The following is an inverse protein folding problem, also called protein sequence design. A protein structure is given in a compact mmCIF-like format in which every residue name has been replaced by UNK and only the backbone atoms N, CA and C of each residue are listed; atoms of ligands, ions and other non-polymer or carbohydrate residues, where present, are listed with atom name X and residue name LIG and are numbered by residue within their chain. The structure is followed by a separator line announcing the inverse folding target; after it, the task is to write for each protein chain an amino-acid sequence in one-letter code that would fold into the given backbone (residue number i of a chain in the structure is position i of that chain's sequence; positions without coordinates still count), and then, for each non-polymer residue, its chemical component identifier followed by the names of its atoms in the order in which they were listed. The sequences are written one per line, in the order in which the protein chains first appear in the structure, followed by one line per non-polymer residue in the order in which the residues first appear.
data_IF_146304168852
#
_entry.id   IF_146304168852
#
_cell.length_a   1.000
_cell.length_b   1.000
_cell.length_c   1.000
_cell.angle_alpha   90.00
_cell.angle_beta   90.00
_cell.angle_gamma   90.00
#
_symmetry.space_group_name_H-M   'P 1'
#
loop_
_entity.id
_entity.type
_entity.pdbx_description
1 polymer ?
#
# COMPACT_ATOMS: atom_id res chain seq x y z
N UNK A 1 -4.21 -28.72 21.98
CA UNK A 1 -3.67 -28.38 20.56
C UNK A 1 -4.19 -27.59 19.86
N UNK A 2 -3.68 -25.94 19.67
CA UNK A 2 -4.53 -25.18 19.39
C UNK A 2 -3.65 -24.11 19.23
N UNK A 3 -2.74 -23.82 18.00
CA UNK A 3 -2.07 -22.88 18.52
C UNK A 3 -2.61 -21.69 18.41
N UNK A 4 -1.60 -20.44 19.04
CA UNK A 4 -2.02 -18.98 19.43
C UNK A 4 -1.68 -18.17 17.77
N UNK A 5 -2.54 -17.70 16.96
CA UNK A 5 -2.50 -16.48 16.04
C UNK A 5 -1.52 -15.48 16.89
N UNK A 6 -0.27 -15.58 16.77
CA UNK A 6 0.24 -14.09 17.70
C UNK A 6 1.57 -13.71 16.64
N UNK A 7 1.63 -13.34 15.43
CA UNK A 7 2.53 -13.03 15.03
C UNK A 7 2.29 -11.77 14.00
N UNK A 8 2.62 -10.50 13.47
CA UNK A 8 3.19 -9.32 14.47
C UNK A 8 3.47 -8.46 13.10
N UNK A 9 3.60 -7.19 14.33
CA UNK A 9 3.96 -6.05 12.92
C UNK A 9 5.37 -6.27 12.51
N UNK A 10 5.78 -6.29 11.62
CA UNK A 10 7.40 -6.71 11.62
C UNK A 10 7.83 -4.92 11.54
N UNK A 11 8.46 -4.83 12.22
CA UNK A 11 9.31 -3.81 12.34
C UNK A 11 10.42 -4.03 11.37
N UNK A 12 10.60 -4.01 10.37
CA UNK A 12 12.42 -3.68 9.08
C UNK A 12 13.07 -2.31 9.88
N UNK A 13 14.35 -2.81 10.00
CA UNK A 13 15.58 -0.99 9.87
C UNK A 13 16.10 -1.15 8.46
N UNK A 14 15.45 0.01 7.87
CA UNK A 14 16.07 0.25 6.88
C UNK A 14 17.29 1.20 7.08
N UNK A 15 18.76 1.21 7.17
CA UNK A 15 19.95 1.79 7.21
C UNK A 15 19.98 2.25 5.91
N UNK A 16 20.01 4.14 5.68
CA UNK A 16 19.84 4.95 4.57
C UNK A 16 20.97 5.74 4.84
N UNK A 17 22.25 5.39 3.68
CA UNK A 17 23.23 6.24 3.53
C UNK A 17 22.73 7.36 3.30
N UNK A 18 22.92 8.30 4.44
CA UNK A 18 22.64 9.59 3.78
C UNK A 18 23.63 10.51 3.31
N UNK A 19 24.76 11.04 2.29
CA UNK A 19 25.59 12.40 1.86
C UNK A 19 24.64 13.19 2.31
N UNK A 20 25.31 14.18 2.93
CA UNK A 20 25.44 15.23 3.29
C UNK A 20 24.26 16.24 3.86
N UNK A 21 24.51 16.08 5.92
CA UNK A 21 24.96 17.02 6.96
C UNK A 21 23.62 18.39 6.91
N UNK A 22 22.69 18.13 8.08
CA UNK A 22 23.01 18.46 9.11
C UNK A 22 22.17 18.01 9.99
N UNK A 23 22.49 18.04 11.40
CA UNK A 23 22.06 16.84 12.98
C UNK A 23 20.45 17.24 12.93
N UNK A 24 19.89 16.30 12.55
CA UNK A 24 18.93 15.39 14.17
C UNK A 24 19.06 13.87 13.95
N UNK A 25 19.61 13.53 14.52
CA UNK A 25 19.29 11.79 14.69
C UNK A 25 18.72 11.66 15.52
N UNK A 26 17.36 11.44 15.32
CA UNK A 26 16.55 10.19 15.24
C UNK A 26 16.07 9.33 14.05
N UNK A 27 16.79 8.28 13.95
CA UNK A 27 16.90 7.02 12.84
C UNK A 27 15.57 7.30 13.63
N UNK A 28 14.02 7.84 12.17
CA UNK A 28 13.16 7.57 12.60
C UNK A 28 13.12 6.32 12.14
N UNK A 29 12.34 5.29 12.66
CA UNK A 29 12.32 3.19 12.36
C UNK A 29 10.81 3.64 11.61
N UNK A 30 10.86 4.04 9.94
CA UNK A 30 9.97 4.16 9.70
C UNK A 30 9.22 2.89 9.44
N UNK A 31 8.50 2.43 10.03
CA UNK A 31 7.02 0.96 10.24
C UNK A 31 6.82 1.22 8.57
N UNK A 32 6.78 0.12 8.28
CA UNK A 32 6.15 0.14 6.67
C UNK A 32 5.19 -1.09 7.15
N UNK A 33 3.78 -1.25 6.58
CA UNK A 33 3.45 -2.85 6.68
C UNK A 33 3.55 -3.42 5.31
N UNK A 34 3.97 -4.82 5.53
CA UNK A 34 4.18 -5.67 4.50
C UNK A 34 2.90 -6.33 3.88
N UNK A 35 2.76 -6.28 2.66
CA UNK A 35 1.32 -6.99 1.91
C UNK A 35 1.62 -8.56 2.69
N UNK A 36 0.63 -8.90 3.30
CA UNK A 36 0.15 -10.33 3.83
C UNK A 36 -0.60 -10.98 2.10
N UNK A 37 -0.47 -12.36 1.97
CA UNK A 37 -0.77 -13.08 1.20
C UNK A 37 -2.30 -13.02 0.95
N UNK A 38 -2.82 -12.89 -0.13
CA UNK A 38 -4.65 -12.18 -0.75
C UNK A 38 -3.88 -10.70 -0.35
N UNK A 39 -3.54 -9.81 -0.27
CA UNK A 39 -3.59 -8.40 -0.13
C UNK A 39 -2.74 -7.95 -1.27
N UNK A 40 -3.20 -6.87 -2.30
CA UNK A 40 -2.80 -6.68 -3.48
C UNK A 40 -2.00 -4.87 -2.77
N UNK A 41 -1.35 -4.49 -3.57
CA UNK A 41 -0.75 -3.08 -3.76
C UNK A 41 -1.53 -2.29 -5.18
N UNK A 42 -2.05 -1.25 -4.70
CA UNK A 42 -2.48 -0.44 -6.31
C UNK A 42 -2.22 1.07 -6.12
N UNK A 43 -2.66 1.28 -7.35
CA UNK A 43 -2.33 3.04 -7.43
C UNK A 43 -3.90 3.18 -7.63
N UNK A 44 -3.94 3.95 -7.45
CA UNK A 44 -5.42 5.55 -7.03
C UNK A 44 -5.61 5.65 -8.94
N UNK A 45 -6.26 4.95 -9.49
CA UNK A 45 -6.41 6.00 -10.91
C UNK A 45 -7.68 6.68 -10.78
N UNK A 46 -8.47 6.78 -10.28
CA UNK A 46 -9.82 7.65 -10.25
C UNK A 46 -10.54 7.97 -8.94
N UNK A 47 -11.11 8.48 -8.27
CA UNK A 47 -12.16 8.66 -7.30
C UNK A 47 -13.58 8.71 -8.34
N UNK A 48 -14.49 7.66 -7.55
CA UNK A 48 -15.83 7.26 -8.23
C UNK A 48 -16.83 8.61 -7.40
N UNK A 49 -16.18 8.57 -6.28
CA UNK A 49 -17.46 8.88 -5.08
C UNK A 49 -18.01 7.91 -4.80
N UNK A 50 -18.64 8.35 -3.37
CA UNK A 50 -19.53 7.50 -2.43
C UNK A 50 -18.41 6.55 -1.78
N UNK A 51 -17.33 6.74 -1.91
CA UNK A 51 -16.33 6.14 -0.93
C UNK A 51 -15.95 5.23 -1.64
N UNK A 52 -16.03 5.08 -2.84
CA UNK A 52 -15.58 4.19 -3.88
C UNK A 52 -14.36 4.73 -5.15
N UNK A 53 -13.50 3.90 -4.93
CA UNK A 53 -12.40 4.47 -5.75
C UNK A 53 -12.14 3.44 -6.74
N UNK A 54 -11.80 3.93 -8.28
CA UNK A 54 -11.25 2.86 -9.43
C UNK A 54 -9.53 2.66 -9.03
N UNK A 55 -8.92 1.12 -8.57
CA UNK A 55 -7.53 1.01 -8.87
C UNK A 55 -7.23 0.09 -9.88
N UNK A 56 -5.89 0.54 -9.98
CA UNK A 56 -4.49 -0.24 -10.88
C UNK A 56 -4.10 -0.94 -9.70
N UNK A 57 -4.54 -2.26 -9.85
CA UNK A 57 -3.55 -3.08 -9.10
C UNK A 57 -2.25 -3.84 -9.61
N UNK A 58 -1.25 -3.92 -9.02
CA UNK A 58 0.15 -5.04 -9.68
C UNK A 58 0.02 -6.18 -10.30
N UNK A 59 -1.36 -7.17 -9.93
CA UNK A 59 -1.48 -7.99 -10.96
C UNK A 59 -2.47 -8.05 -11.81
N UNK A 60 -2.43 -6.04 -12.52
CA UNK A 60 -2.58 -5.74 -13.74
C UNK A 60 -4.39 -6.23 -13.90
N UNK A 61 -5.01 -6.15 -12.98
CA UNK A 61 -6.95 -5.86 -12.91
C UNK A 61 -6.87 -3.91 -12.36
N UNK A 62 -8.23 -4.03 -12.52
CA UNK A 62 -8.11 -2.55 -12.59
C UNK A 62 -9.67 -2.82 -11.29
N UNK A 63 -10.14 -2.62 -10.07
CA UNK A 63 -10.83 -3.25 -9.21
C UNK A 63 -11.33 -1.51 -8.86
N UNK A 64 -12.27 -1.76 -8.13
CA UNK A 64 -13.41 -0.71 -7.82
C UNK A 64 -13.27 -1.09 -6.13
N UNK A 65 -12.45 -0.33 -5.41
CA UNK A 65 -12.58 -0.38 -4.18
C UNK A 65 -13.16 0.25 -3.30
N UNK A 66 -13.63 -0.07 -2.56
CA UNK A 66 -14.45 0.41 -1.19
C UNK A 66 -13.71 1.26 0.12
N UNK A 67 -13.75 2.76 0.53
CA UNK A 67 -12.89 2.73 1.41
C UNK A 67 -13.90 1.92 3.02
N UNK A 68 -13.61 1.44 3.67
CA UNK A 68 -14.51 1.43 5.07
C UNK A 68 -14.68 2.49 5.80
N UNK A 69 -16.12 2.43 6.33
CA UNK A 69 -16.12 3.50 7.39
C UNK A 69 -15.22 4.12 7.80
N UNK A 70 -14.52 3.38 8.60
CA UNK A 70 -13.55 3.41 10.10
C UNK A 70 -12.46 4.17 9.20
N UNK A 71 -12.22 4.15 8.20
CA UNK A 71 -11.06 4.64 7.75
C UNK A 71 -11.45 5.96 6.63
N UNK A 72 -12.49 5.75 6.35
CA UNK A 72 -13.08 7.45 5.79
C UNK A 72 -12.66 9.57 6.25
N UNK A 73 -12.55 8.52 7.28
CA UNK A 73 -12.35 9.74 8.37
C UNK A 73 -10.98 10.00 8.45
N UNK A 74 -9.48 9.58 8.44
CA UNK A 74 -8.39 9.12 8.42
C UNK A 74 -7.42 8.85 7.10
N UNK A 75 -8.46 8.70 6.61
CA UNK A 75 -7.85 8.17 4.83
C UNK A 75 -7.77 9.43 3.92
N UNK A 76 -6.87 10.32 3.58
CA UNK A 76 -6.86 11.37 2.44
C UNK A 76 -6.28 10.74 1.43
N UNK A 77 -6.43 9.99 0.32
CA UNK A 77 -5.95 9.64 -0.59
C UNK A 77 -6.55 10.48 -2.54
N UNK A 78 -5.73 10.56 -2.55
CA UNK A 78 -6.01 11.57 -4.05
C UNK A 78 -5.34 10.25 -5.45
N UNK A 79 -5.58 10.52 -6.17
CA UNK A 79 -5.14 10.14 -8.00
C UNK A 79 -3.59 10.03 -7.53
N UNK A 80 -3.21 8.62 -7.98
CA UNK A 80 -1.92 8.45 -7.91
C UNK A 80 -0.96 8.09 -6.57
N UNK A 81 -2.14 8.09 -5.57
CA UNK A 81 -1.42 7.53 -4.44
C UNK A 81 -1.40 6.27 -3.87
N UNK A 82 -0.61 5.13 -3.45
CA UNK A 82 -0.18 3.71 -3.41
C UNK A 82 -0.93 3.30 -2.37
N UNK A 83 -1.93 2.27 -2.62
CA UNK A 83 -2.32 1.72 -1.44
C UNK A 83 -2.47 0.21 -1.42
N UNK A 84 -2.80 -0.39 0.18
CA UNK A 84 -3.11 -1.31 -0.13
C UNK A 84 -4.52 -1.86 -0.01
N UNK A 85 -4.91 -2.95 -0.62
CA UNK A 85 -6.08 -3.35 -0.93
C UNK A 85 -5.95 -5.05 -0.79
N UNK A 86 -7.73 -5.27 0.00
CA UNK A 86 -8.01 -6.71 0.14
C UNK A 86 -9.15 -6.69 -0.95
N UNK A 87 -8.90 -7.31 -2.02
CA UNK A 87 -10.12 -8.09 -2.69
C UNK A 87 -10.78 -8.85 -2.07
N UNK A 88 -12.07 -8.78 -2.38
CA UNK A 88 -13.12 -9.46 -2.26
C UNK A 88 -13.48 -11.07 -2.54
N UNK A 89 -13.71 -11.58 -1.56
CA UNK A 89 -13.50 -13.56 -1.72
C UNK A 89 -14.42 -13.72 -2.87
N UNK A 90 -14.87 -13.79 -3.15
CA UNK A 90 -16.31 -13.47 -3.82
C UNK A 90 -15.87 -12.82 -5.38
N UNK A 91 -15.46 -12.15 -5.31
CA UNK A 91 -15.24 -10.79 -6.79
C UNK A 91 -14.33 -10.43 -6.59
N UNK A 92 -12.48 -11.47 -6.42
CA UNK A 92 -11.70 -10.75 -6.35
C UNK A 92 -11.12 -10.67 -7.52
N UNK A 93 -11.83 -9.87 -8.78
CA UNK A 93 -11.56 -9.36 -9.54
C UNK A 93 -11.77 -7.90 -9.81
N UNK A 94 -13.36 -8.06 -9.73
CA UNK A 94 -13.68 -6.46 -9.56
C UNK A 94 -13.88 -5.37 -8.63
N UNK A 95 -13.45 -6.19 -7.36
CA UNK A 95 -14.18 -5.64 -6.06
C UNK A 95 -12.82 -5.67 -4.80
N UNK A 96 -12.97 -4.74 -4.12
CA UNK A 96 -12.10 -5.05 -3.18
C UNK A 96 -12.16 -3.56 -1.86
N UNK A 97 -11.68 -3.67 -0.94
CA UNK A 97 -11.70 -2.63 0.56
C UNK A 97 -10.61 -2.06 0.11
N UNK A 98 -9.84 -0.95 0.65
CA UNK A 98 -8.92 -0.26 1.00
C UNK A 98 -8.35 -0.09 2.40
N UNK A 99 -7.34 -1.15 2.83
CA UNK A 99 -6.97 -1.11 4.22
C UNK A 99 -5.83 -0.08 4.46
N UNK A 100 -5.15 0.24 3.75
CA UNK A 100 -4.02 1.38 3.96
C UNK A 100 -3.58 1.81 3.00
N UNK A 101 -3.02 3.52 3.04
CA UNK A 101 -1.91 3.97 2.22
C UNK A 101 -0.89 4.51 2.39
N UNK A 102 -0.13 4.34 1.47
CA UNK A 102 1.52 4.67 1.93
C UNK A 102 1.71 5.58 1.66
N UNK A 103 2.50 6.22 2.49
CA UNK A 103 3.43 7.29 2.41
C UNK A 103 4.36 7.23 1.03
N UNK A 104 4.91 8.39 0.34
CA UNK A 104 5.91 7.85 -0.63
C UNK A 104 7.51 7.62 0.03
N UNK A 105 8.07 8.13 1.10
CA UNK A 105 9.24 7.58 2.46
C UNK A 105 9.08 5.91 1.96
N UNK A 106 7.24 4.96 2.66
CA UNK A 106 7.67 3.68 2.55
C UNK A 106 7.19 3.28 1.46
N UNK A 107 6.76 4.12 0.24
CA UNK A 107 6.62 2.92 -1.29
C UNK A 107 8.21 2.67 -1.59
N UNK A 108 9.33 3.74 -1.35
CA UNK A 108 10.81 3.59 -2.04
C UNK A 108 10.87 2.39 -0.74
N UNK A 109 10.72 1.80 0.55
CA UNK A 109 11.13 0.96 1.23
C UNK A 109 10.40 -0.70 0.43
N UNK A 110 9.28 -0.18 0.12
CA UNK A 110 8.76 -1.64 -0.57
C UNK A 110 9.41 -1.67 -2.14
N UNK A 111 9.70 -0.42 -2.94
CA UNK A 111 10.37 -0.66 -4.00
C UNK A 111 11.64 -1.40 -3.88
N UNK A 112 12.61 -0.80 -2.84
CA UNK A 112 13.88 -1.49 -2.51
C UNK A 112 13.74 -3.16 -2.07
N UNK A 113 12.49 -3.73 -1.72
CA UNK A 113 12.40 -4.34 -1.17
C UNK A 113 11.98 -5.76 -2.29
N UNK A 114 11.74 -5.15 -3.64
CA UNK A 114 11.32 -5.87 -4.92
C UNK A 114 9.81 -6.17 -4.81
N UNK A 115 8.78 -5.87 -3.94
CA UNK A 115 7.30 -6.30 -3.90
C UNK A 115 6.88 -4.88 -4.33
N UNK A 116 7.55 -4.22 -5.02
CA UNK A 116 6.49 -2.96 -5.53
C UNK A 116 7.57 -2.54 -7.07
N UNK A 117 7.46 -3.77 -8.05
CA UNK A 117 8.25 -3.78 -9.54
C UNK A 117 7.94 -2.97 -10.25
N UNK A 118 6.44 -2.91 -10.73
CA UNK A 118 6.23 -2.56 -11.86
C UNK A 118 5.19 -1.75 -12.22
N UNK A 119 5.11 0.03 -12.15
CA UNK A 119 4.15 0.33 -12.35
C UNK A 119 4.74 1.07 -13.44
N UNK A 120 6.02 1.69 -13.56
CA UNK A 120 6.38 2.73 -14.42
C UNK A 120 6.66 2.05 -15.66
N UNK A 121 6.26 0.84 -16.29
CA UNK A 121 6.60 0.12 -17.39
C UNK A 121 5.10 0.36 -18.22
N UNK A 122 3.99 0.95 -18.03
CA UNK A 122 3.13 1.14 -18.47
C UNK A 122 2.85 2.58 -19.11
N UNK A 123 3.82 3.89 -19.03
CA UNK A 123 3.81 5.10 -19.97
C UNK A 123 4.22 5.21 -21.21
N UNK A 124 4.96 3.60 -21.62
CA UNK A 124 5.36 3.36 -22.90
C UNK A 124 4.96 2.57 -23.68
N UNK A 125 3.56 2.56 -24.26
CA UNK A 125 2.76 1.97 -25.52
C UNK A 125 1.33 2.88 -26.09
#
# INVERSE_FOLDING_TARGET
MKENDDFGTEDFKVESKSINGTQDQSEEFIRVRIPRPGEVLGVIDQRLGSSRLRVRCLDGKTRICRIPGRLKKKLWVREGDIVLIEPWEYSKEDKGDVLYKYRPNQVDVLKKKGLFKEIDTLEEF
#
